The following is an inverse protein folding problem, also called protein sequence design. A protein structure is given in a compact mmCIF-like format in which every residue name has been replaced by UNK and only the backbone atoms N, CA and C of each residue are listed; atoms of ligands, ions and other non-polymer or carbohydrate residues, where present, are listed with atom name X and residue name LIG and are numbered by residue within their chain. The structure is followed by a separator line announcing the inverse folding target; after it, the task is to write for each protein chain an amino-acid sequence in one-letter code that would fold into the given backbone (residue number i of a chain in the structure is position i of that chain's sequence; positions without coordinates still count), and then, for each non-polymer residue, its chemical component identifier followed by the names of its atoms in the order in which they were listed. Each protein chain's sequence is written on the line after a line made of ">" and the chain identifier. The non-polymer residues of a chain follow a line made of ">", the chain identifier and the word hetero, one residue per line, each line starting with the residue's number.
data_IF_485828884799
#
_entry.id   IF_485828884799
#
_cell.length_a   1.000
_cell.length_b   1.000
_cell.length_c   1.000
_cell.angle_alpha   90.00
_cell.angle_beta   90.00
_cell.angle_gamma   90.00
#
_symmetry.space_group_name_H-M   'P 1'
#
loop_
_entity.id
_entity.type
_entity.pdbx_description
1 polymer ?
#
# COMPACT_ATOMS: atom_id res chain seq x y z
N UNK A 1 -28.95 54.65 39.95
CA UNK A 1 -29.31 53.76 38.52
C UNK A 1 -28.06 53.13 38.32
N UNK A 2 -27.68 51.96 38.44
CA UNK A 2 -26.31 51.32 37.88
C UNK A 2 -27.05 50.42 36.83
N UNK A 3 -26.31 50.43 35.55
CA UNK A 3 -26.19 49.85 34.18
C UNK A 3 -25.26 48.56 34.10
N UNK A 4 -25.75 47.55 34.55
CA UNK A 4 -24.93 46.44 34.11
C UNK A 4 -24.66 46.05 32.56
N UNK A 5 -23.89 46.32 32.14
CA UNK A 5 -23.20 45.82 30.93
C UNK A 5 -22.69 44.42 31.05
N UNK A 6 -23.59 43.56 30.55
CA UNK A 6 -23.32 42.45 29.88
C UNK A 6 -22.33 42.13 28.91
N UNK A 7 -21.08 42.00 29.32
CA UNK A 7 -20.21 41.41 28.02
C UNK A 7 -20.29 40.01 27.50
N UNK A 8 -20.75 39.68 26.63
CA UNK A 8 -21.02 38.27 26.24
C UNK A 8 -19.42 38.13 25.52
N UNK A 9 -18.81 36.99 25.97
CA UNK A 9 -17.70 36.20 25.33
C UNK A 9 -18.00 35.63 23.81
N UNK A 10 -18.36 36.06 22.81
CA UNK A 10 -18.16 34.32 22.06
C UNK A 10 -16.64 33.67 22.30
N UNK A 11 -17.29 32.67 22.57
CA UNK A 11 -16.15 31.62 22.03
C UNK A 11 -16.18 31.04 20.63
N UNK A 12 -15.68 31.89 19.96
CA UNK A 12 -14.83 30.92 18.70
C UNK A 12 -14.24 29.48 18.65
N UNK A 13 -15.17 28.60 18.54
CA UNK A 13 -15.12 27.40 18.71
C UNK A 13 -14.14 27.16 17.37
N UNK A 14 -12.83 27.23 16.93
CA UNK A 14 -11.72 26.81 15.55
C UNK A 14 -11.84 25.49 15.60
N UNK A 15 -12.75 25.39 14.35
CA UNK A 15 -12.75 24.23 14.06
C UNK A 15 -12.02 23.65 12.87
N UNK A 16 -10.59 22.92 13.90
CA UNK A 16 -9.57 22.29 12.99
C UNK A 16 -10.19 20.89 12.24
N UNK A 17 -10.46 21.27 10.82
CA UNK A 17 -10.58 19.99 10.12
C UNK A 17 -9.59 19.79 9.62
N UNK A 18 -8.88 18.59 10.40
CA UNK A 18 -7.81 17.19 9.90
C UNK A 18 -8.27 17.57 8.42
N UNK A 19 -7.33 17.44 7.79
CA UNK A 19 -7.26 17.07 6.31
C UNK A 19 -7.62 15.66 6.28
N UNK A 20 -8.73 15.31 6.09
CA UNK A 20 -8.95 13.43 5.53
C UNK A 20 -7.65 12.89 4.28
N UNK A 21 -6.98 12.64 5.30
CA UNK A 21 -5.52 11.84 4.68
C UNK A 21 -6.42 10.83 3.70
N UNK A 22 -7.73 11.11 3.05
CA UNK A 22 -8.32 10.14 2.15
C UNK A 22 -7.07 9.79 0.86
N UNK A 23 -6.52 8.54 0.99
CA UNK A 23 -6.10 7.87 -0.61
C UNK A 23 -4.87 8.71 -1.57
N UNK A 24 -4.37 9.63 -0.84
CA UNK A 24 -3.41 10.46 -1.42
C UNK A 24 -2.57 9.57 -1.86
N UNK A 25 -2.47 9.65 -3.31
CA UNK A 25 -1.37 9.17 -4.39
C UNK A 25 -0.47 9.52 -3.95
N UNK A 26 0.94 8.75 -3.88
CA UNK A 26 2.13 8.90 -3.68
C UNK A 26 2.54 10.14 -4.46
N UNK A 27 2.64 11.25 -3.86
CA UNK A 27 3.70 12.61 -4.48
C UNK A 27 4.92 11.97 -5.33
N UNK A 28 5.01 12.40 -6.61
CA UNK A 28 5.84 12.13 -7.62
C UNK A 28 6.04 10.82 -8.01
N UNK A 29 5.19 9.89 -8.06
CA UNK A 29 4.97 8.71 -7.93
C UNK A 29 4.14 8.43 -9.12
N UNK A 30 4.09 9.11 -10.25
CA UNK A 30 2.43 8.54 -11.17
C UNK A 30 3.60 8.75 -12.53
N UNK A 31 2.63 7.85 -13.37
CA UNK A 31 3.01 7.45 -14.77
C UNK A 31 4.34 8.43 -15.53
N UNK A 32 3.85 10.04 -15.60
CA UNK A 32 4.64 10.88 -15.67
C UNK A 32 6.03 10.54 -15.41
N UNK A 33 6.21 10.81 -14.05
CA UNK A 33 7.28 10.78 -12.84
C UNK A 33 8.31 9.38 -13.25
N UNK A 34 7.34 8.75 -13.53
CA UNK A 34 8.28 7.36 -13.86
C UNK A 34 8.83 7.06 -15.32
N UNK A 35 8.32 7.68 -16.17
CA UNK A 35 8.70 7.83 -17.63
C UNK A 35 10.28 9.17 -17.38
N UNK A 36 9.91 10.42 -17.03
CA UNK A 36 10.92 10.75 -16.50
C UNK A 36 12.11 9.85 -15.76
N UNK A 37 11.83 9.65 -15.09
CA UNK A 37 12.52 8.53 -14.30
C UNK A 37 13.59 7.83 -15.32
N UNK A 38 12.50 7.05 -15.82
CA UNK A 38 13.51 6.33 -17.17
C UNK A 38 14.55 6.93 -18.07
N UNK A 39 13.59 8.11 -18.40
CA UNK A 39 14.74 8.81 -19.27
C UNK A 39 16.05 9.61 -18.54
N UNK A 40 16.06 9.47 -17.22
CA UNK A 40 17.42 9.99 -16.53
C UNK A 40 18.52 9.06 -16.33
N UNK A 41 17.70 7.48 -16.08
CA UNK A 41 18.35 6.67 -15.46
C UNK A 41 18.75 5.13 -16.42
N UNK A 42 19.32 5.64 -17.48
CA UNK A 42 19.41 4.33 -18.49
C UNK A 42 19.70 2.62 -17.96
N UNK A 43 20.37 2.54 -17.21
CA UNK A 43 20.23 1.09 -16.01
C UNK A 43 19.10 1.10 -15.50
N UNK A 44 18.05 1.81 -15.14
CA UNK A 44 16.90 1.32 -14.60
C UNK A 44 16.06 1.18 -15.97
N UNK A 45 16.37 1.52 -16.74
CA UNK A 45 15.05 1.01 -17.84
C UNK A 45 15.62 -0.01 -18.33
N UNK A 46 16.76 -1.08 -18.39
CA UNK A 46 17.18 -1.89 -18.98
C UNK A 46 16.52 -3.20 -17.38
N UNK A 47 16.78 -2.68 -16.32
CA UNK A 47 16.40 -3.24 -15.28
C UNK A 47 14.83 -3.58 -15.12
N UNK A 48 14.34 -2.72 -15.46
CA UNK A 48 12.50 -2.91 -15.88
C UNK A 48 12.34 -4.01 -17.12
N UNK A 49 12.74 -3.37 -18.23
CA UNK A 49 12.25 -4.20 -19.53
C UNK A 49 12.65 -5.56 -18.85
N UNK A 50 13.74 -6.02 -17.94
CA UNK A 50 14.14 -7.55 -17.44
C UNK A 50 12.73 -7.73 -16.87
N UNK A 51 12.80 -7.25 -16.14
CA UNK A 51 11.83 -6.94 -14.40
C UNK A 51 10.05 -7.51 -15.40
N UNK A 52 10.08 -6.57 -16.50
CA UNK A 52 8.85 -6.65 -17.31
C UNK A 52 8.70 -8.40 -18.23
N UNK A 53 10.03 -8.34 -18.30
CA UNK A 53 9.72 -9.76 -19.19
C UNK A 53 9.44 -11.09 -18.53
N UNK A 54 10.12 -11.03 -16.89
CA UNK A 54 10.20 -12.18 -16.52
C UNK A 54 8.62 -12.18 -15.74
N UNK A 55 7.82 -10.94 -15.41
CA UNK A 55 6.22 -11.06 -14.84
C UNK A 55 5.29 -11.76 -16.67
N UNK A 56 6.11 -11.24 -17.65
CA UNK A 56 5.30 -11.72 -18.55
C UNK A 56 5.50 -13.31 -18.61
N UNK A 57 6.52 -13.86 -18.47
CA UNK A 57 6.92 -15.24 -18.31
C UNK A 57 6.18 -15.75 -17.31
N UNK A 58 6.12 -15.32 -16.26
CA UNK A 58 5.02 -15.68 -14.78
C UNK A 58 3.48 -15.55 -15.11
N UNK A 59 3.14 -15.00 -16.02
CA UNK A 59 1.74 -14.59 -17.13
C UNK A 59 1.05 -13.32 -15.76
N UNK A 60 2.08 -12.55 -15.09
CA UNK A 60 1.29 -11.73 -14.06
C UNK A 60 1.50 -10.29 -14.74
N UNK A 61 2.03 -9.84 -15.81
CA UNK A 61 2.49 -8.75 -16.21
C UNK A 61 1.01 -7.42 -16.23
N UNK A 62 -0.17 -7.94 -16.19
CA UNK A 62 -1.56 -7.87 -16.37
C UNK A 62 -2.01 -7.24 -15.18
N UNK A 63 -1.95 -7.90 -14.19
CA UNK A 63 -2.19 -7.52 -12.73
C UNK A 63 -2.32 -6.41 -12.71
N UNK A 64 -1.01 -5.34 -12.82
CA UNK A 64 -0.97 -4.05 -12.42
C UNK A 64 -0.11 -3.53 -13.14
N UNK A 65 0.19 -2.10 -13.62
CA UNK A 65 0.90 -1.75 -14.56
C UNK A 65 2.42 -1.73 -13.67
N UNK A 66 3.22 -2.10 -14.31
CA UNK A 66 4.71 -2.25 -14.03
C UNK A 66 5.04 -0.79 -13.34
N UNK A 67 4.85 0.34 -13.77
CA UNK A 67 5.46 1.14 -13.50
C UNK A 67 5.09 1.46 -11.66
N UNK A 68 3.86 0.93 -11.49
CA UNK A 68 3.29 1.23 -9.90
C UNK A 68 3.65 0.20 -8.98
N UNK A 69 4.68 -1.34 -9.77
CA UNK A 69 5.44 -2.03 -8.84
C UNK A 69 7.17 -1.73 -8.49
N UNK A 70 7.16 -0.78 -9.35
CA UNK A 70 8.53 -0.06 -9.37
C UNK A 70 8.28 1.11 -8.08
N UNK A 71 7.56 1.68 -7.47
CA UNK A 71 6.57 2.83 -6.65
C UNK A 71 7.14 2.03 -5.34
N UNK A 72 8.60 2.73 -4.57
CA UNK A 72 8.96 2.66 -3.27
C UNK A 72 8.06 2.58 -2.44
N UNK A 73 8.49 3.56 -1.23
CA UNK A 73 7.48 3.86 -0.16
C UNK A 73 6.82 5.50 -0.34
N UNK A 74 5.52 5.88 0.27
CA UNK A 74 5.13 6.90 0.13
C UNK A 74 5.65 7.63 0.73
N UNK A 75 6.53 7.38 1.67
CA UNK A 75 7.38 8.53 2.35
C UNK A 75 8.79 8.61 1.75
N UNK A 76 8.94 8.48 0.53
CA UNK A 76 10.41 8.13 -0.23
C UNK A 76 11.40 9.72 -0.26
N UNK A 77 10.49 10.88 -0.40
CA UNK A 77 10.50 12.06 -0.45
C UNK A 77 11.69 12.57 0.88
N UNK A 78 10.43 12.31 2.35
CA UNK A 78 11.20 12.92 3.41
C UNK A 78 12.16 11.84 3.61
N UNK A 79 12.11 10.69 3.42
CA UNK A 79 13.38 9.95 3.49
C UNK A 79 14.35 9.75 3.10
N UNK A 80 14.68 10.83 1.71
CA UNK A 80 16.00 11.26 0.89
C UNK A 80 15.94 9.54 0.37
N UNK A 81 15.12 8.72 -0.15
CA UNK A 81 15.50 7.72 -1.05
C UNK A 81 14.80 7.79 -2.65
N UNK A 82 15.30 6.64 -2.96
CA UNK A 82 14.36 6.64 -4.48
C UNK A 82 12.98 6.93 -4.25
N UNK A 83 12.87 7.32 -5.61
CA UNK A 83 11.19 7.44 -6.04
C UNK A 83 10.99 6.26 -7.08
N UNK A 84 11.39 5.78 -8.04
CA UNK A 84 11.02 4.60 -8.06
C UNK A 84 12.35 3.33 -7.63
N UNK A 85 12.62 2.21 -7.53
CA UNK A 85 13.95 0.97 -7.76
C UNK A 85 12.91 -0.31 -8.02
N UNK A 86 14.01 -0.95 -8.79
CA UNK A 86 13.68 -2.27 -9.28
C UNK A 86 14.60 -3.62 -8.12
N UNK A 87 13.38 -4.31 -7.48
CA UNK A 87 13.80 -4.72 -6.57
C UNK A 87 15.48 -6.02 -7.23
N UNK A 88 15.91 -6.55 -6.57
CA UNK A 88 16.83 -7.09 -6.95
C UNK A 88 16.11 -8.36 -8.02
N UNK A 89 16.46 -9.10 -8.43
CA UNK A 89 16.06 -10.57 -9.99
C UNK A 89 15.78 -11.75 -8.65
N UNK A 90 16.86 -11.72 -7.91
CA UNK A 90 16.51 -12.72 -6.92
C UNK A 90 15.03 -12.57 -5.75
N UNK A 91 14.54 -11.69 -6.08
CA UNK A 91 13.21 -11.43 -5.27
C UNK A 91 12.06 -11.37 -5.87
N UNK A 92 12.28 -11.39 -7.25
CA UNK A 92 11.11 -11.10 -8.44
C UNK A 92 10.08 -12.07 -8.21
N UNK A 93 10.13 -13.74 -8.03
CA UNK A 93 9.81 -15.03 -7.74
C UNK A 93 8.49 -14.62 -6.20
N UNK A 94 9.14 -14.00 -5.45
CA UNK A 94 8.40 -13.28 -4.37
C UNK A 94 7.06 -12.48 -4.93
N UNK A 95 7.42 -11.27 -5.58
CA UNK A 95 6.34 -10.71 -6.05
C UNK A 95 5.07 -11.44 -7.49
N UNK A 96 5.52 -12.36 -7.80
CA UNK A 96 4.79 -12.80 -8.58
C UNK A 96 4.09 -14.03 -8.04
N UNK A 97 4.27 -14.42 -7.20
CA UNK A 97 3.34 -15.22 -5.98
C UNK A 97 2.30 -13.94 -5.47
N UNK A 98 2.58 -13.14 -5.12
CA UNK A 98 1.56 -12.11 -4.43
C UNK A 98 0.73 -11.66 -5.75
N UNK A 99 1.32 -11.33 -6.53
CA UNK A 99 0.43 -10.70 -7.78
C UNK A 99 -0.52 -11.93 -8.23
N UNK A 100 -0.02 -13.18 -8.37
CA UNK A 100 -0.74 -14.52 -8.75
C UNK A 100 -2.33 -14.61 -7.56
N UNK A 101 -1.64 -14.36 -6.65
CA UNK A 101 -3.18 -14.09 -5.48
C UNK A 101 -3.92 -13.13 -5.82
N UNK A 102 -3.24 -11.57 -5.67
CA UNK A 102 -4.46 -10.20 -6.50
C UNK A 102 -5.20 -10.73 -7.29
N UNK A 103 -4.52 -11.46 -8.36
CA UNK A 103 -5.50 -11.54 -9.82
C UNK A 103 -6.33 -12.76 -9.23
N UNK A 104 -6.25 -13.84 -8.68
CA UNK A 104 -6.75 -14.83 -8.80
C UNK A 104 -8.08 -14.65 -7.42
N UNK A 105 -7.62 -13.86 -6.45
CA UNK A 105 -8.28 -13.94 -5.50
C UNK A 105 -8.92 -12.55 -4.99
N UNK A 106 -8.27 -11.81 -5.31
CA UNK A 106 -8.68 -10.13 -4.45
C UNK A 106 -9.14 -9.36 -5.53
N UNK A 107 -9.20 -9.05 -6.55
CA UNK A 107 -9.55 -8.38 -7.42
C UNK A 107 -11.08 -8.96 -7.94
N UNK A 108 -11.58 -10.41 -8.10
CA UNK A 108 -12.63 -10.80 -8.44
C UNK A 108 -13.98 -10.12 -7.29
N UNK A 109 -13.62 -10.11 -5.81
CA UNK A 109 -14.38 -9.88 -4.83
C UNK A 109 -14.14 -7.94 -4.80
N UNK A 110 -13.29 -7.48 -4.92
CA UNK A 110 -12.77 -6.07 -4.54
C UNK A 110 -12.83 -5.22 -5.48
N UNK A 111 -12.67 -5.52 -7.21
CA UNK A 111 -12.43 -4.54 -8.19
C UNK A 111 -11.08 -4.49 -8.55
N UNK A 112 -10.40 -4.16 -9.08
CA UNK A 112 -8.66 -3.64 -9.52
C UNK A 112 -8.35 -2.75 -8.54
N UNK A 113 -6.82 -3.06 -8.40
CA UNK A 113 -6.40 -2.32 -6.99
C UNK A 113 -4.98 -1.44 -7.88
N UNK A 114 -4.86 -0.35 -7.06
CA UNK A 114 -3.73 0.28 -7.39
C UNK A 114 -2.17 0.24 -6.69
N UNK A 115 -1.45 0.38 -6.90
CA UNK A 115 -0.06 -0.56 -5.76
C UNK A 115 0.40 1.18 -5.61
N UNK A 116 0.40 1.31 -4.29
CA UNK A 116 1.05 2.60 -3.81
C UNK A 116 2.26 2.87 -2.84
N UNK A 117 2.71 1.43 -3.14
CA UNK A 117 3.92 1.29 -2.19
C UNK A 117 4.73 -0.29 -2.43
N UNK A 118 5.61 -0.77 -3.06
CA UNK A 118 6.02 -2.26 -3.36
C UNK A 118 7.62 -2.25 -2.56
N UNK A 119 8.66 -2.85 -3.16
CA UNK A 119 9.77 -3.03 -2.95
C UNK A 119 10.69 -1.81 -1.97
N UNK A 120 10.99 -1.83 -1.00
CA UNK A 120 11.86 -1.27 -0.20
C UNK A 120 13.29 -1.34 0.50
N UNK A 121 14.41 -1.09 -0.26
CA UNK A 121 15.32 -1.36 0.36
C UNK A 121 15.93 -1.08 1.81
N UNK A 122 16.58 -1.49 2.65
CA UNK A 122 16.88 -1.43 4.13
C UNK A 122 16.59 -0.04 4.57
N UNK A 123 17.50 0.70 3.91
CA UNK A 123 17.71 2.39 4.49
C UNK A 123 16.10 3.01 4.73
N UNK A 124 15.39 2.51 3.28
CA UNK A 124 14.16 3.18 3.05
C UNK A 124 13.00 2.79 3.94
N UNK A 125 13.33 1.53 4.45
CA UNK A 125 12.28 0.68 5.18
C UNK A 125 12.79 1.20 6.86
N UNK A 126 13.84 1.44 6.67
CA UNK A 126 13.93 1.39 8.36
C UNK A 126 13.41 3.29 8.71
N UNK A 127 13.44 4.76 7.60
CA UNK A 127 13.39 5.43 7.54
C UNK A 127 11.56 5.66 8.14
N UNK A 128 11.10 4.76 6.78
CA UNK A 128 9.60 4.82 6.69
C UNK A 128 8.77 4.14 7.77
N UNK A 129 9.72 3.48 9.15
CA UNK A 129 9.46 3.03 9.99
C UNK A 129 8.55 1.63 9.60
N UNK A 130 9.05 0.92 8.75
CA UNK A 130 8.97 -0.53 8.41
C UNK A 130 9.11 -1.60 9.67
N UNK A 131 8.93 -2.42 9.40
CA UNK A 131 9.56 -3.33 10.57
C UNK A 131 10.67 -4.06 9.82
N UNK A 132 11.65 -4.65 11.27
CA UNK A 132 12.68 -5.03 10.47
C UNK A 132 13.18 -5.89 9.96
N UNK A 133 11.95 -6.96 9.65
CA UNK A 133 11.28 -8.53 9.25
C UNK A 133 10.68 -8.27 7.83
N UNK A 134 10.50 -6.88 7.52
CA UNK A 134 9.44 -6.25 6.25
C UNK A 134 9.68 -7.09 5.20
N UNK A 135 8.12 -7.60 4.98
CA UNK A 135 7.83 -8.24 3.60
C UNK A 135 8.21 -7.46 2.59
N UNK A 136 8.11 -5.68 2.30
CA UNK A 136 8.43 -5.20 1.92
C UNK A 136 10.04 -5.22 0.93
N UNK A 137 11.45 -5.71 2.29
CA UNK A 137 12.37 -5.47 2.14
C UNK A 137 12.70 -6.95 1.38
N UNK A 138 12.08 -7.57 0.97
CA UNK A 138 12.39 -8.99 0.30
C UNK A 138 10.96 -8.80 -1.00
N UNK A 139 10.68 -7.70 -1.64
CA UNK A 139 9.95 -7.41 -2.81
C UNK A 139 8.44 -8.78 -2.82
N UNK A 140 8.01 -9.42 -1.09
CA UNK A 140 6.82 -10.49 -1.18
C UNK A 140 5.39 -9.26 -0.71
N UNK A 141 5.92 -7.57 -0.58
CA UNK A 141 4.19 -7.47 -0.16
C UNK A 141 4.16 -5.74 -1.03
N UNK A 142 2.81 -5.89 -1.65
CA UNK A 142 2.08 -4.73 -2.00
C UNK A 142 1.37 -3.75 -1.43
N UNK A 143 1.47 -2.59 -0.68
CA UNK A 143 0.19 -1.66 -0.47
C UNK A 143 -0.40 -1.34 -1.32
N UNK A 144 -1.55 -0.97 -1.45
CA UNK A 144 -2.33 -1.04 -2.11
C UNK A 144 -3.65 -0.15 -1.87
N UNK A 145 -4.37 0.41 -2.83
CA UNK A 145 -5.72 1.28 -2.52
C UNK A 145 -6.80 0.14 -3.44
N UNK A 146 -7.95 0.46 -3.08
CA UNK A 146 -9.08 0.13 -4.50
C UNK A 146 -8.85 1.45 -5.41
N UNK A 147 -8.80 0.89 -7.14
CA UNK A 147 -9.03 1.61 -8.02
C UNK A 147 -10.21 2.21 -8.30
N UNK A 148 -11.31 1.65 -7.54
CA UNK A 148 -12.90 1.96 -7.69
C UNK A 148 -13.15 2.71 -6.34
N UNK A 149 -14.02 3.49 -6.14
CA UNK A 149 -15.02 4.18 -5.01
C UNK A 149 -15.71 3.37 -4.16
N UNK A 150 -14.63 2.22 -3.18
CA UNK A 150 -15.07 1.15 -2.75
C UNK A 150 -14.92 1.53 -0.98
N UNK A 151 -16.26 1.30 -0.22
CA UNK A 151 -16.06 1.58 1.18
C UNK A 151 -15.39 1.04 1.84
N UNK A 152 -14.64 1.74 3.08
CA UNK A 152 -13.66 0.81 3.81
C UNK A 152 -14.00 -0.32 4.34
N UNK A 153 -15.83 -0.22 5.14
CA UNK A 153 -16.36 -1.50 5.42
C UNK A 153 -16.58 -2.72 4.36
N UNK A 154 -16.38 -1.81 3.32
CA UNK A 154 -17.00 -3.31 2.41
C UNK A 154 -15.87 -4.05 1.88
N UNK A 155 -14.46 -3.20 1.46
CA UNK A 155 -13.28 -3.85 1.81
C UNK A 155 -12.87 -4.71 2.60
N UNK A 156 -13.00 -4.25 3.81
CA UNK A 156 -12.69 -5.21 4.99
C UNK A 156 -13.74 -6.51 4.99
N UNK A 157 -14.13 -6.40 5.04
CA UNK A 157 -15.08 -7.16 4.78
C UNK A 157 -15.12 -8.56 3.38
N UNK A 158 -14.86 -7.79 2.36
CA UNK A 158 -14.15 -9.05 1.48
C UNK A 158 -13.00 -9.19 1.24
N UNK A 159 -11.72 -8.63 1.77
CA UNK A 159 -10.52 -8.65 2.03
C UNK A 159 -10.19 -9.77 3.31
N UNK A 160 -10.95 -9.32 4.22
CA UNK A 160 -10.83 -10.41 5.64
C UNK A 160 -11.76 -12.09 4.94
N UNK A 161 -12.54 -12.17 4.33
CA UNK A 161 -13.50 -13.39 3.90
C UNK A 161 -12.45 -13.93 2.98
N UNK A 162 -11.64 -13.12 1.64
CA UNK A 162 -10.51 -13.97 1.00
C UNK A 162 -9.51 -14.62 1.88
N UNK A 163 -8.89 -13.67 2.64
CA UNK A 163 -8.08 -14.43 3.90
C UNK A 163 -8.17 -15.24 4.70
N UNK A 164 -9.02 -15.42 5.38
CA UNK A 164 -9.98 -16.60 5.99
C UNK A 164 -10.05 -18.05 5.00
N UNK A 165 -10.45 -17.67 3.94
CA UNK A 165 -10.81 -18.70 2.61
C UNK A 165 -9.52 -19.64 2.24
N UNK A 166 -8.44 -18.57 1.85
CA UNK A 166 -7.35 -18.63 1.24
C UNK A 166 -5.78 -18.30 1.71
N UNK A 167 -6.28 -18.05 2.35
CA UNK A 167 -5.00 -16.59 3.14
C UNK A 167 -3.86 -17.39 3.55
N UNK A 168 -4.32 -19.01 4.22
CA UNK A 168 -3.10 -20.18 5.05
C UNK A 168 -2.82 -20.57 3.65
N UNK A 169 -3.70 -21.28 2.67
CA UNK A 169 -3.04 -21.96 1.64
C UNK A 169 -1.69 -21.32 0.83
N UNK A 170 -1.59 -19.69 0.72
CA UNK A 170 -0.77 -18.84 0.20
C UNK A 170 0.17 -18.39 0.96
N UNK A 171 -0.23 -18.58 2.45
CA UNK A 171 1.46 -17.88 3.45
C UNK A 171 0.64 -15.90 3.01
N UNK A 172 -0.34 -15.83 3.41
CA UNK A 172 -0.77 -14.11 2.62
C UNK A 172 -0.94 -13.66 4.22
N UNK A 173 -0.03 -12.53 4.11
CA UNK A 173 -0.12 -11.40 5.17
C UNK A 173 -1.00 -10.53 4.69
N UNK A 174 -2.28 -10.16 5.66
CA UNK A 174 -2.79 -9.13 5.78
C UNK A 174 -3.01 -8.03 6.42
N UNK A 175 -2.72 -6.92 6.05
CA UNK A 175 -2.85 -5.51 6.87
C UNK A 175 -3.72 -4.41 6.70
N UNK A 176 -4.03 -3.78 7.58
CA UNK A 176 -4.60 -2.60 7.31
C UNK A 176 -4.16 -1.33 7.43
N UNK A 177 -4.29 -0.39 6.95
CA UNK A 177 -3.78 1.16 7.45
C UNK A 177 -5.06 2.01 7.61
N UNK A 178 -4.89 3.38 8.00
CA UNK A 178 -5.62 4.59 7.76
C UNK A 178 -6.93 4.20 6.52
N UNK A 179 -7.84 4.80 6.50
CA UNK A 179 -8.37 4.90 4.88
C UNK A 179 -8.79 3.11 4.34
N UNK A 180 -8.79 3.42 2.94
CA UNK A 180 -8.92 2.38 1.92
C UNK A 180 -7.39 1.53 1.78
N UNK A 181 -6.12 2.06 2.55
CA UNK A 181 -5.26 1.32 1.87
C UNK A 181 -4.59 0.28 2.81
N UNK A 182 -4.24 -0.67 2.42
CA UNK A 182 -4.71 -2.58 2.35
C UNK A 182 -2.79 -2.71 1.79
N UNK A 183 -2.61 -3.85 3.01
CA UNK A 183 -1.37 -4.22 2.48
C UNK A 183 -1.80 -5.98 2.54
N UNK A 184 -1.08 -6.49 1.15
CA UNK A 184 -1.22 -8.17 1.33
C UNK A 184 0.56 -7.98 0.96
N UNK A 185 1.00 -9.51 1.53
CA UNK A 185 2.30 -10.27 1.01
C UNK A 185 1.82 -11.89 0.87
N UNK A 186 3.05 -12.43 0.45
CA UNK A 186 3.21 -13.80 0.44
C UNK A 186 4.07 -14.54 1.07
N UNK A 187 4.77 -13.74 2.42
CA UNK A 187 5.61 -14.24 2.81
C UNK A 187 5.43 -15.33 4.32
N UNK A 188 4.21 -15.16 5.11
CA UNK A 188 3.50 -15.99 5.91
C UNK A 188 2.23 -15.55 6.57
N UNK A 189 1.32 -16.67 6.42
CA UNK A 189 -0.20 -16.59 6.88
C UNK A 189 0.41 -15.44 8.51
N UNK A 190 -0.65 -14.25 8.22
CA UNK A 190 -0.66 -13.37 9.37
C UNK A 190 -1.86 -12.17 9.09
N UNK A 191 -2.25 -11.33 9.59
CA UNK A 191 -2.95 -10.15 9.79
C UNK A 191 -2.60 -8.87 10.96
N UNK A 192 -2.98 -8.13 10.59
CA UNK A 192 -2.88 -7.03 12.05
C UNK A 192 -3.89 -5.69 11.36
N UNK A 193 -3.65 -4.45 12.14
CA UNK A 193 -4.81 -3.77 12.14
C UNK A 193 -3.68 -2.52 12.12
N UNK A 194 -4.21 -1.09 11.63
CA UNK A 194 -3.35 0.32 12.08
C UNK A 194 -2.42 0.46 12.81
N UNK A 195 -2.45 -0.33 13.96
CA UNK A 195 -1.41 -0.47 14.44
C UNK A 195 -0.07 -1.59 14.54
N UNK A 196 -0.55 -2.42 13.57
CA UNK A 196 0.26 -3.30 13.22
C UNK A 196 -0.08 -4.49 13.82
N UNK A 197 -0.30 -4.71 14.96
CA UNK A 197 -0.79 -5.99 16.01
C UNK A 197 -2.06 -6.57 15.25
N UNK A 198 -2.01 -7.83 15.68
CA UNK A 198 -2.89 -8.94 15.23
C UNK A 198 -4.11 -8.58 15.82
N UNK A 199 -4.27 -7.88 17.16
CA UNK A 199 -5.42 -8.21 18.12
C UNK A 199 -6.18 -6.67 17.25
N UNK A 200 -5.61 -5.83 16.83
CA UNK A 200 -6.27 -4.57 16.13
C UNK A 200 -6.84 -4.83 14.88
N UNK A 201 -6.51 -6.14 14.18
CA UNK A 201 -6.87 -6.12 12.77
C UNK A 201 -7.86 -6.61 13.15
N UNK A 202 -9.29 -5.88 11.52
CA UNK A 202 -10.34 -6.38 12.04
C UNK A 202 -10.80 -7.52 11.53
N UNK A 203 -10.39 -8.34 10.56
CA UNK A 203 -10.91 -9.60 10.55
C UNK A 203 -10.76 -10.50 11.77
N UNK A 204 -10.31 -9.69 12.76
CA UNK A 204 -10.30 -10.22 14.34
C UNK A 204 -11.22 -9.91 15.30
N UNK A 205 -11.62 -8.37 15.11
CA UNK A 205 -12.10 -7.95 15.75
C UNK A 205 -13.23 -7.81 15.49
N UNK A 206 -13.93 -8.10 14.37
CA UNK A 206 -15.36 -8.04 13.29
C UNK A 206 -16.10 -6.96 13.42
N UNK A 207 -14.58 -5.97 13.44
CA UNK A 207 -15.03 -3.95 13.45
C UNK A 207 -15.13 -3.44 11.93
N UNK A 208 -15.63 -3.21 10.99
CA UNK A 208 -15.54 -2.91 9.76
C UNK A 208 -15.66 -1.13 9.68
N UNK A 209 -15.72 -0.28 10.64
CA UNK A 209 -16.11 0.83 10.57
C UNK A 209 -15.13 1.61 10.12
#
# INVERSE_FOLDING_TARGET
>A
MQQLIRLAALALTLLFAFPAFANQMPEGQNKADYLAWLAREPAARAEVLAFKQFLAMDKVEDVVPTWELVRTASMWRACDGPQFDVAPPSEWRHIASTLGFIRNHVEPVIGPVEVVSGFRNEDLNRCARGAPKSAHRHFYALDMVPASDLGRGELMRGLCRIHDLRGQQYDIGLGFYAGTRFHIDSQRFRRWGPDGKGASSPCNTGSFA
#
